data_IF_388526889350
#
_entry.id   IF_388526889350
#
_cell.length_a   1.000
_cell.length_b   1.000
_cell.length_c   1.000
_cell.angle_alpha   90.00
_cell.angle_beta   90.00
_cell.angle_gamma   90.00
#
_symmetry.space_group_name_H-M   'P 1'
#
loop_
_entity.id
_entity.type
_entity.pdbx_description
1 polymer ?
#
# COMPACT_ATOMS: atom_id res chain seq x y z
N UNK A 1 -71.89 -55.74 -41.55
CA UNK A 1 -71.32 -56.73 -42.16
C UNK A 1 -70.33 -56.71 -43.51
N UNK A 2 -69.44 -57.60 -43.33
CA UNK A 2 -68.45 -57.91 -44.36
C UNK A 2 -67.01 -56.67 -43.37
N UNK A 3 -65.78 -56.92 -43.54
CA UNK A 3 -65.03 -57.63 -43.65
C UNK A 3 -64.28 -57.77 -44.87
N UNK A 4 -62.85 -57.60 -45.35
CA UNK A 4 -61.80 -57.85 -46.09
C UNK A 4 -61.76 -56.81 -47.46
N UNK A 5 -60.87 -56.32 -47.63
CA UNK A 5 -59.33 -56.73 -48.62
C UNK A 5 -58.34 -56.26 -48.68
N UNK A 6 -57.44 -56.22 -48.16
CA UNK A 6 -55.91 -56.90 -49.03
C UNK A 6 -54.91 -55.61 -49.59
N UNK A 7 -54.07 -55.66 -48.64
CA UNK A 7 -52.59 -55.40 -48.95
C UNK A 7 -51.98 -54.63 -50.37
N UNK A 8 -51.38 -53.88 -49.79
CA UNK A 8 -49.61 -53.96 -50.97
C UNK A 8 -49.18 -52.44 -50.57
N UNK A 9 -47.83 -52.09 -49.46
CA UNK A 9 -46.77 -51.93 -50.20
C UNK A 9 -46.52 -50.34 -50.12
N UNK A 10 -45.95 -49.61 -49.33
CA UNK A 10 -44.68 -49.47 -48.84
C UNK A 10 -43.91 -48.68 -47.41
N UNK A 11 -43.33 -49.90 -47.36
CA UNK A 11 -42.15 -49.34 -46.34
C UNK A 11 -40.92 -49.04 -47.83
N UNK A 12 -40.68 -48.05 -47.12
CA UNK A 12 -39.24 -47.82 -47.00
C UNK A 12 -38.83 -46.57 -46.72
N UNK A 13 -37.68 -46.21 -46.36
CA UNK A 13 -37.30 -45.16 -45.69
C UNK A 13 -37.59 -44.67 -43.79
N UNK A 14 -37.12 -45.47 -42.75
CA UNK A 14 -36.98 -45.04 -41.53
C UNK A 14 -35.25 -45.21 -41.14
N UNK A 15 -34.52 -45.11 -41.81
CA UNK A 15 -33.15 -45.87 -41.25
C UNK A 15 -32.15 -44.61 -41.74
N UNK A 16 -32.46 -43.64 -42.40
CA UNK A 16 -31.58 -42.54 -42.74
C UNK A 16 -31.66 -41.29 -41.96
N UNK A 17 -32.20 -40.47 -41.30
CA UNK A 17 -32.45 -39.82 -40.45
C UNK A 17 -32.15 -39.85 -39.31
N UNK A 18 -31.72 -40.63 -38.12
CA UNK A 18 -31.34 -40.63 -37.30
C UNK A 18 -29.34 -41.03 -37.07
N UNK A 19 -28.77 -40.82 -37.96
CA UNK A 19 -27.15 -40.93 -38.27
C UNK A 19 -26.94 -39.55 -38.22
N UNK A 20 -27.52 -38.54 -39.34
CA UNK A 20 -27.24 -37.36 -39.84
C UNK A 20 -27.11 -36.18 -38.22
N UNK A 21 -28.16 -36.50 -37.49
CA UNK A 21 -28.34 -36.11 -35.81
C UNK A 21 -27.80 -36.16 -35.19
N UNK A 22 -27.27 -37.55 -34.82
CA UNK A 22 -26.16 -38.01 -34.04
C UNK A 22 -24.51 -37.52 -34.37
N UNK A 23 -23.97 -37.51 -36.18
CA UNK A 23 -23.14 -37.59 -36.25
C UNK A 23 -22.72 -35.86 -36.23
N UNK A 24 -23.60 -34.59 -36.29
CA UNK A 24 -23.71 -33.26 -35.93
C UNK A 24 -23.51 -33.30 -34.78
N UNK A 25 -24.36 -34.08 -33.74
CA UNK A 25 -24.32 -33.77 -31.95
C UNK A 25 -22.96 -34.06 -31.67
N UNK A 26 -22.17 -35.58 -31.85
CA UNK A 26 -20.81 -35.79 -32.20
C UNK A 26 -19.64 -34.70 -32.77
N UNK A 27 -19.72 -34.39 -33.58
CA UNK A 27 -18.76 -33.50 -34.42
C UNK A 27 -19.05 -32.12 -33.55
N UNK A 28 -20.26 -31.42 -32.81
CA UNK A 28 -20.25 -30.26 -32.03
C UNK A 28 -19.82 -30.79 -30.58
N UNK A 29 -20.07 -31.84 -30.15
CA UNK A 29 -19.50 -32.48 -28.89
C UNK A 29 -17.79 -32.64 -29.30
N UNK A 30 -17.28 -32.79 -30.22
CA UNK A 30 -15.53 -32.88 -30.36
C UNK A 30 -14.91 -31.66 -30.30
N UNK A 31 -16.03 -30.41 -31.29
CA UNK A 31 -15.52 -29.28 -31.32
C UNK A 31 -15.43 -28.60 -29.89
N UNK A 32 -16.50 -28.56 -29.29
CA UNK A 32 -16.80 -27.95 -27.34
C UNK A 32 -15.53 -28.85 -26.47
N UNK A 33 -14.74 -30.02 -26.62
CA UNK A 33 -14.14 -30.67 -26.34
C UNK A 33 -12.59 -30.27 -26.65
N UNK A 34 -12.11 -30.05 -27.75
CA UNK A 34 -10.81 -29.69 -28.55
C UNK A 34 -11.11 -28.09 -28.01
N UNK A 35 -12.43 -27.11 -28.19
CA UNK A 35 -12.24 -26.31 -27.67
C UNK A 35 -11.51 -26.09 -26.31
N UNK A 36 -12.41 -26.83 -25.36
CA UNK A 36 -12.10 -27.15 -23.85
C UNK A 36 -10.54 -27.72 -23.63
N UNK A 37 -10.21 -28.19 -24.55
CA UNK A 37 -8.96 -28.70 -24.39
C UNK A 37 -7.73 -27.68 -24.70
N UNK A 38 -7.69 -27.29 -25.89
CA UNK A 38 -7.20 -25.94 -26.31
C UNK A 38 -7.21 -24.75 -25.40
N UNK A 39 -8.05 -24.33 -24.59
CA UNK A 39 -8.52 -23.37 -23.76
C UNK A 39 -7.88 -23.34 -22.14
N UNK A 40 -7.77 -24.88 -22.09
CA UNK A 40 -6.88 -25.15 -20.79
C UNK A 40 -5.56 -25.74 -20.95
N UNK A 41 -5.13 -26.20 -22.06
CA UNK A 41 -3.89 -25.44 -22.59
C UNK A 41 -3.09 -24.32 -22.39
N UNK A 42 -3.82 -23.52 -22.96
CA UNK A 42 -3.49 -22.12 -23.05
C UNK A 42 -3.56 -21.66 -21.60
N UNK A 43 -4.35 -22.18 -20.44
CA UNK A 43 -4.29 -21.48 -19.48
C UNK A 43 -3.20 -21.50 -18.96
N UNK A 44 -2.85 -22.92 -18.88
CA UNK A 44 -1.65 -23.71 -18.35
C UNK A 44 -0.54 -22.87 -18.34
N UNK A 45 -0.73 -23.09 -19.97
CA UNK A 45 1.02 -21.83 -20.56
C UNK A 45 1.09 -20.67 -19.74
N UNK A 46 0.11 -19.91 -19.96
CA UNK A 46 0.09 -18.60 -19.01
C UNK A 46 0.69 -18.89 -18.02
N UNK A 47 -0.11 -19.89 -16.54
CA UNK A 47 -0.17 -19.93 -15.86
C UNK A 47 1.88 -20.35 -15.56
N UNK A 48 2.60 -20.98 -16.32
CA UNK A 48 3.80 -21.21 -16.62
C UNK A 48 4.29 -20.61 -16.50
N UNK A 49 4.04 -19.13 -17.96
CA UNK A 49 4.61 -18.63 -18.04
C UNK A 49 4.75 -17.43 -16.67
N UNK A 50 3.76 -16.91 -16.17
CA UNK A 50 3.64 -16.02 -14.75
C UNK A 50 4.32 -16.52 -13.81
N UNK A 51 4.64 -17.61 -13.49
CA UNK A 51 5.38 -18.52 -12.69
C UNK A 51 6.97 -18.05 -12.74
N UNK A 52 7.22 -18.32 -13.90
CA UNK A 52 8.57 -18.30 -14.70
C UNK A 52 8.58 -17.01 -14.71
N UNK A 53 8.37 -16.02 -15.13
CA UNK A 53 8.34 -14.67 -14.51
C UNK A 53 8.69 -14.03 -13.32
N UNK A 54 7.83 -14.65 -12.37
CA UNK A 54 8.09 -13.96 -11.30
C UNK A 54 9.09 -14.70 -10.43
N UNK A 55 9.63 -16.03 -10.98
CA UNK A 55 10.78 -16.74 -10.53
C UNK A 55 12.10 -15.63 -10.73
N UNK A 56 12.27 -15.36 -12.21
CA UNK A 56 13.05 -14.14 -12.37
C UNK A 56 12.58 -13.27 -11.75
N UNK A 57 12.30 -13.02 -11.45
CA UNK A 57 12.50 -11.39 -10.58
C UNK A 57 12.99 -11.78 -9.11
N UNK A 58 12.66 -12.93 -8.31
CA UNK A 58 12.79 -13.38 -7.36
C UNK A 58 14.12 -13.42 -7.20
N UNK A 59 15.27 -14.08 -8.11
CA UNK A 59 16.13 -14.08 -8.20
C UNK A 59 17.10 -12.73 -7.87
N UNK A 60 16.94 -11.76 -7.95
CA UNK A 60 17.29 -10.78 -7.63
C UNK A 60 16.73 -9.63 -6.99
N UNK A 61 15.86 -10.18 -5.60
CA UNK A 61 15.31 -9.88 -4.26
C UNK A 61 16.15 -8.53 -3.39
N UNK A 62 17.76 -9.02 -3.90
CA UNK A 62 18.39 -8.38 -2.65
C UNK A 62 18.95 -7.33 -3.46
N UNK A 63 18.69 -7.37 -4.84
CA UNK A 63 19.50 -6.36 -5.47
C UNK A 63 18.19 -5.42 -6.18
N UNK A 64 18.27 -4.33 -4.75
CA UNK A 64 16.63 -3.36 -5.57
C UNK A 64 16.60 -3.15 -7.33
N UNK A 65 18.08 -2.67 -7.77
CA UNK A 65 17.79 -1.99 -9.34
C UNK A 65 17.88 -2.97 -10.48
N UNK A 66 18.14 -4.31 -10.10
CA UNK A 66 18.06 -5.35 -11.28
C UNK A 66 17.10 -5.82 -11.19
N UNK A 67 16.37 -6.19 -9.43
CA UNK A 67 14.86 -6.50 -9.39
C UNK A 67 13.45 -5.62 -10.35
N UNK A 68 14.18 -4.20 -10.20
CA UNK A 68 12.99 -3.13 -10.80
C UNK A 68 13.18 -3.42 -13.06
N UNK A 69 14.63 -3.68 -12.73
CA UNK A 69 14.69 -3.88 -14.48
C UNK A 69 13.59 -5.35 -15.03
N UNK A 70 14.13 -6.63 -14.22
CA UNK A 70 13.62 -7.68 -14.28
C UNK A 70 12.11 -7.98 -14.18
N UNK A 71 11.96 -6.84 -12.79
CA UNK A 71 9.90 -6.62 -13.37
C UNK A 71 9.39 -5.98 -14.24
N UNK A 72 10.03 -4.85 -14.53
CA UNK A 72 9.31 -4.23 -16.28
C UNK A 72 9.72 -5.11 -17.23
N UNK A 73 10.63 -6.05 -17.17
CA UNK A 73 10.68 -6.78 -18.29
C UNK A 73 9.62 -8.02 -18.29
N UNK A 74 9.30 -8.62 -17.06
CA UNK A 74 8.16 -9.43 -16.57
C UNK A 74 6.77 -8.96 -16.90
N UNK A 75 6.91 -7.73 -16.63
CA UNK A 75 4.86 -7.22 -16.79
C UNK A 75 4.89 -7.37 -18.38
N UNK A 76 6.45 -7.00 -19.49
CA UNK A 76 6.26 -6.57 -20.04
C UNK A 76 6.02 -8.25 -21.28
N UNK A 77 6.49 -9.04 -21.09
CA UNK A 77 6.11 -10.46 -21.12
C UNK A 77 5.30 -11.43 -21.10
N UNK A 78 4.72 -10.75 -19.47
CA UNK A 78 2.94 -11.49 -19.42
C UNK A 78 2.34 -10.47 -20.35
N UNK A 79 2.02 -9.34 -20.04
CA UNK A 79 1.49 -8.87 -20.76
C UNK A 79 -0.29 -8.64 -19.85
N UNK A 80 -0.70 -7.03 -20.81
CA UNK A 80 -1.84 -6.51 -19.84
C UNK A 80 -2.99 -7.31 -19.57
N UNK A 81 -3.22 -8.12 -20.75
CA UNK A 81 -4.11 -9.07 -20.51
C UNK A 81 -4.55 -9.82 -19.30
N UNK A 82 -3.48 -10.50 -19.05
CA UNK A 82 -2.98 -11.21 -18.14
C UNK A 82 -2.85 -10.71 -16.82
N UNK A 83 -2.51 -9.15 -16.58
CA UNK A 83 -2.67 -8.52 -15.21
C UNK A 83 -3.68 -9.18 -13.85
N UNK A 84 -4.59 -8.87 -14.47
CA UNK A 84 -5.42 -9.49 -13.22
C UNK A 84 -5.46 -11.14 -12.63
N UNK A 85 -4.43 -11.99 -13.39
CA UNK A 85 -4.11 -13.41 -12.50
C UNK A 85 -2.88 -13.41 -11.76
N UNK A 86 -2.12 -12.10 -11.75
CA UNK A 86 -0.94 -11.52 -10.99
C UNK A 86 -1.57 -11.83 -9.30
N UNK A 87 -2.53 -11.22 -8.90
CA UNK A 87 -3.06 -11.38 -7.34
C UNK A 87 -3.30 -12.40 -6.76
N UNK A 88 -3.32 -13.97 -7.84
CA UNK A 88 -3.83 -14.75 -7.13
C UNK A 88 -2.36 -16.00 -7.00
N UNK A 89 -1.46 -15.73 -7.20
CA UNK A 89 0.14 -15.96 -6.77
C UNK A 89 0.61 -15.52 -5.21
N UNK A 90 -0.53 -14.35 -4.91
CA UNK A 90 0.39 -13.76 -3.30
C UNK A 90 0.32 -14.35 -2.51
N UNK A 91 -0.51 -15.50 -2.13
CA UNK A 91 -0.59 -16.29 -1.17
C UNK A 91 0.25 -17.82 -1.46
N UNK A 92 1.39 -17.61 -0.99
CA UNK A 92 2.27 -18.45 -1.52
C UNK A 92 1.74 -19.87 -2.90
N UNK A 93 1.26 -19.71 -3.47
CA UNK A 93 0.80 -20.42 -4.42
C UNK A 93 2.40 -21.21 -5.65
N UNK A 94 3.53 -20.20 -4.98
CA UNK A 94 4.74 -20.63 -5.94
C UNK A 94 5.65 -20.98 -5.12
N UNK A 95 5.72 -22.63 -5.39
CA UNK A 95 7.09 -23.63 -4.54
C UNK A 95 8.45 -23.00 -5.12
N UNK A 96 9.19 -22.95 -4.39
CA UNK A 96 10.81 -22.63 -4.42
C UNK A 96 11.30 -23.63 -5.26
N UNK A 97 12.19 -23.50 -6.20
CA UNK A 97 13.01 -24.17 -6.73
C UNK A 97 13.95 -24.57 -6.18
N UNK A 98 14.67 -25.51 -6.94
CA UNK A 98 15.91 -26.02 -6.46
C UNK A 98 17.08 -25.35 -6.54
N UNK A 99 17.23 -24.70 -7.65
CA UNK A 99 18.09 -23.15 -8.60
C UNK A 99 18.12 -22.32 -7.14
N UNK A 100 17.05 -21.80 -6.25
CA UNK A 100 17.33 -21.52 -4.90
C UNK A 100 17.20 -21.94 -3.99
N UNK A 101 17.90 -22.98 -3.96
CA UNK A 101 18.37 -23.73 -2.44
C UNK A 101 19.32 -23.26 -2.07
N UNK A 102 19.38 -23.04 -0.58
CA UNK A 102 20.48 -21.66 0.56
C UNK A 102 19.81 -20.27 0.33
N UNK A 103 19.13 -19.94 -0.67
CA UNK A 103 18.68 -18.73 -0.35
C UNK A 103 16.99 -18.53 0.01
N UNK A 104 16.45 -17.32 0.74
CA UNK A 104 15.19 -17.01 1.00
C UNK A 104 14.86 -18.16 2.30
N UNK A 105 15.56 -18.83 3.20
CA UNK A 105 15.73 -20.04 4.26
C UNK A 105 15.07 -19.86 5.70
N UNK A 106 14.72 -18.28 5.79
CA UNK A 106 14.16 -18.09 6.67
C UNK A 106 12.52 -17.63 6.79
N UNK A 107 12.35 -18.22 7.93
CA UNK A 107 11.01 -18.41 8.49
C UNK A 107 9.83 -17.36 7.90
N UNK A 108 9.26 -17.87 6.78
CA UNK A 108 8.30 -16.34 6.22
C UNK A 108 9.34 -15.82 4.66
N UNK A 109 10.33 -15.77 4.89
CA UNK A 109 11.29 -15.02 4.11
C UNK A 109 10.50 -15.64 2.32
N UNK A 110 10.99 -16.96 1.80
CA UNK A 110 10.33 -17.03 0.71
C UNK A 110 8.72 -16.39 -0.26
N UNK A 111 7.51 -16.60 1.37
CA UNK A 111 6.32 -15.76 1.41
C UNK A 111 6.74 -14.15 0.35
N UNK A 112 7.50 -13.66 1.50
CA UNK A 112 7.73 -12.36 1.55
C UNK A 112 8.28 -12.03 0.30
N UNK A 113 9.56 -12.72 -0.18
CA UNK A 113 10.04 -12.06 -1.30
C UNK A 113 9.30 -12.48 -3.03
N UNK A 114 8.26 -13.57 -2.64
CA UNK A 114 7.22 -13.77 -3.68
C UNK A 114 6.73 -12.72 -3.82
N UNK A 115 5.71 -12.20 -2.73
CA UNK A 115 4.98 -10.93 -2.78
C UNK A 115 5.68 -9.72 -2.79
N UNK A 116 6.76 -9.30 -2.82
CA UNK A 116 7.29 -8.34 -2.85
C UNK A 116 7.60 -8.08 -4.53
N UNK A 117 8.00 -9.51 -5.29
CA UNK A 117 8.33 -9.48 -6.89
C UNK A 117 6.95 -9.31 -7.52
N UNK A 118 5.92 -9.82 -7.07
CA UNK A 118 4.74 -9.56 -7.70
C UNK A 118 4.24 -8.33 -7.61
N UNK A 119 4.23 -7.65 -6.27
CA UNK A 119 3.55 -6.52 -6.28
C UNK A 119 4.93 -5.30 -7.09
N UNK A 120 5.77 -5.58 -7.02
CA UNK A 120 7.02 -4.90 -8.24
C UNK A 120 6.60 -4.92 -9.82
N UNK A 121 6.12 -6.20 -9.71
CA UNK A 121 5.75 -6.24 -11.62
C UNK A 121 4.36 -6.09 -11.62
N UNK A 122 3.35 -5.60 -10.90
CA UNK A 122 2.10 -4.71 -10.83
C UNK A 122 2.41 -3.67 -11.01
N UNK A 123 3.36 -3.10 -9.71
CA UNK A 123 3.78 -1.80 -10.18
C UNK A 123 4.29 -1.41 -11.53
N UNK A 124 5.04 -1.93 -11.99
CA UNK A 124 5.61 -1.64 -13.39
C UNK A 124 4.76 -1.49 -14.47
N UNK A 125 3.19 -2.12 -14.60
CA UNK A 125 2.49 -1.74 -15.25
C UNK A 125 1.77 -0.40 -15.08
N UNK A 126 2.57 0.99 -14.29
CA UNK A 126 2.31 2.16 -13.97
C UNK A 126 0.64 2.16 -13.78
N UNK A 127 -0.39 2.69 -14.92
CA UNK A 127 -1.98 2.93 -14.56
C UNK A 127 -2.44 1.79 -14.81
N UNK A 128 -2.16 0.71 -15.55
CA UNK A 128 -2.75 -0.47 -15.63
C UNK A 128 -2.80 -1.51 -14.19
N UNK A 129 -1.25 -1.22 -13.29
CA UNK A 129 -1.44 -1.64 -12.37
C UNK A 129 -2.25 -0.86 -11.33
N UNK A 130 -2.66 0.42 -11.52
CA UNK A 130 -3.45 0.82 -9.86
C UNK A 130 -5.07 0.12 -9.39
N UNK A 131 -5.56 -0.33 -10.40
CA UNK A 131 -7.13 -0.93 -10.46
C UNK A 131 -6.72 -2.24 -9.83
N UNK A 132 -5.53 -3.04 -9.67
CA UNK A 132 -5.00 -4.14 -9.03
C UNK A 132 -4.77 -4.25 -7.91
N UNK A 133 -3.68 -3.14 -7.89
CA UNK A 133 -3.28 -2.64 -6.59
C UNK A 133 -4.30 -2.16 -5.42
N UNK A 134 -5.19 -1.38 -6.14
CA UNK A 134 -6.37 -0.61 -5.49
C UNK A 134 -7.48 -1.64 -4.64
N UNK A 135 -7.64 -2.94 -5.42
CA UNK A 135 -8.42 -4.29 -4.58
C UNK A 135 -7.73 -4.66 -3.75
N UNK A 136 -6.08 -5.14 -3.84
CA UNK A 136 -5.19 -5.26 -3.21
C UNK A 136 -5.38 -4.86 -1.88
N UNK A 137 -5.16 -3.33 -1.83
CA UNK A 137 -5.16 -2.08 -0.63
C UNK A 137 -6.29 -2.53 -0.23
N UNK A 138 -7.50 -2.41 -0.25
CA UNK A 138 -9.50 -2.29 -0.29
C UNK A 138 -9.76 -3.67 0.16
N UNK A 139 -9.06 -4.90 0.00
CA UNK A 139 -9.74 -5.90 0.24
C UNK A 139 -9.37 -6.45 1.60
N UNK A 140 -10.04 -8.16 1.63
CA UNK A 140 -9.52 -8.19 3.22
C UNK A 140 -7.86 -9.22 2.69
N UNK A 141 -6.62 -8.76 2.80
CA UNK A 141 -5.73 -9.28 2.73
C UNK A 141 -4.51 -8.82 3.94
N UNK A 142 -3.26 -9.16 4.03
CA UNK A 142 -2.45 -8.89 5.16
C UNK A 142 -1.65 -7.73 4.42
N UNK A 143 -1.91 -7.60 2.69
CA UNK A 143 -1.01 -6.77 2.19
C UNK A 143 -1.51 -5.24 2.05
N UNK A 144 -2.48 -4.96 2.66
CA UNK A 144 -3.18 -3.81 2.43
C UNK A 144 -2.44 -2.15 2.71
N UNK A 145 -1.16 -2.66 3.56
CA UNK A 145 -0.76 -1.20 3.53
C UNK A 145 0.54 -1.40 3.20
N UNK A 146 1.22 -2.42 2.31
CA UNK A 146 1.81 -2.57 1.55
C UNK A 146 1.50 -2.26 -0.31
N UNK A 147 0.30 -2.42 -0.60
CA UNK A 147 0.04 -2.02 -1.79
C UNK A 147 -0.69 -0.30 -1.79
N UNK A 148 -1.21 -0.35 -0.46
CA UNK A 148 -1.58 1.49 -0.24
C UNK A 148 -0.30 2.17 -0.33
N UNK A 149 1.10 1.77 -0.15
CA UNK A 149 2.21 2.60 -0.18
C UNK A 149 2.85 2.38 -1.54
N UNK A 150 2.52 1.47 -2.31
CA UNK A 150 2.82 1.31 -3.73
C UNK A 150 1.78 2.35 -4.49
N UNK A 151 0.96 2.30 -4.70
CA UNK A 151 -0.23 3.48 -5.20
C UNK A 151 0.28 4.64 -4.85
N UNK A 152 0.97 5.16 -3.36
CA UNK A 152 1.28 6.62 -3.04
C UNK A 152 2.37 6.43 -3.91
N UNK A 153 3.58 5.26 -3.79
CA UNK A 153 4.82 6.06 -4.82
C UNK A 153 4.36 6.25 -6.18
N UNK A 154 3.37 5.50 -6.80
CA UNK A 154 2.88 5.34 -8.81
C UNK A 154 2.33 6.92 -8.05
N UNK A 155 1.37 7.37 -7.05
CA UNK A 155 0.87 9.14 -7.36
C UNK A 155 2.27 10.14 -7.17
N UNK A 156 3.06 9.40 -6.79
CA UNK A 156 4.17 10.12 -6.52
C UNK A 156 5.12 10.61 -7.92
N UNK A 157 5.11 9.52 -8.79
CA UNK A 157 5.42 9.57 -10.17
C UNK A 157 4.37 10.07 -11.37
N UNK A 158 3.35 10.58 -10.76
CA UNK A 158 2.71 11.44 -11.32
C UNK A 158 1.46 10.33 -12.40
N UNK A 159 1.45 9.02 -11.60
CA UNK A 159 0.69 7.39 -12.22
C UNK A 159 -0.79 7.74 -11.46
N UNK A 160 -2.11 8.17 -12.24
CA UNK A 160 -3.24 8.56 -11.47
C UNK A 160 -3.08 8.80 -10.37
N UNK A 161 -2.51 10.34 -10.00
CA UNK A 161 -2.60 11.01 -8.94
C UNK A 161 -3.86 11.02 -7.91
N UNK A 162 -4.67 11.54 -8.90
CA UNK A 162 -6.20 11.97 -8.31
C UNK A 162 -7.01 10.56 -7.84
N UNK A 163 -6.97 10.09 -8.68
CA UNK A 163 -7.75 8.66 -8.58
C UNK A 163 -7.25 7.94 -7.08
N UNK A 164 -5.82 7.36 -7.05
CA UNK A 164 -5.39 7.20 -6.03
C UNK A 164 -5.80 8.22 -4.68
N UNK A 165 -5.80 9.39 -4.93
CA UNK A 165 -5.81 10.36 -3.86
C UNK A 165 -7.14 9.99 -3.15
N UNK A 166 -8.36 10.06 -3.91
CA UNK A 166 -9.22 9.79 -3.96
C UNK A 166 -9.86 8.79 -3.15
N UNK A 167 -9.37 7.67 -3.90
CA UNK A 167 -9.20 6.28 -3.15
C UNK A 167 -9.20 6.30 -1.79
N UNK A 168 -8.03 6.40 -1.66
CA UNK A 168 -7.61 7.15 -0.27
C UNK A 168 -8.26 7.29 0.75
N UNK A 169 -8.84 8.65 0.38
CA UNK A 169 -10.03 9.32 0.95
C UNK A 169 -11.24 8.72 1.73
N UNK A 170 -11.31 7.65 0.68
CA UNK A 170 -12.51 7.25 0.56
C UNK A 170 -12.64 5.69 1.63
N UNK A 171 -11.90 5.39 1.50
CA UNK A 171 -11.24 3.63 2.33
C UNK A 171 -10.76 4.30 3.71
N UNK A 172 -10.10 5.66 3.79
CA UNK A 172 -8.53 5.31 5.22
C UNK A 172 -9.92 5.67 6.17
N UNK A 173 -11.24 5.56 6.53
CA UNK A 173 -12.01 5.32 7.75
C UNK A 173 -12.31 3.91 8.32
N UNK A 174 -11.88 2.95 7.38
CA UNK A 174 -12.29 1.56 7.34
C UNK A 174 -10.92 1.39 7.99
N UNK A 175 -10.24 1.62 8.40
CA UNK A 175 -8.62 1.52 8.96
C UNK A 175 -8.36 1.56 10.39
N UNK A 176 -8.02 0.93 11.54
CA UNK A 176 -7.89 1.20 12.82
C UNK A 176 -6.72 2.58 13.04
N UNK A 177 -6.61 3.05 14.10
CA UNK A 177 -5.61 4.32 13.72
C UNK A 177 -4.33 4.17 14.26
N UNK A 178 -3.58 3.31 14.53
CA UNK A 178 -2.39 2.98 14.16
C UNK A 178 -2.42 2.92 12.91
N UNK A 179 -3.15 1.81 11.94
CA UNK A 179 -2.74 1.80 10.26
C UNK A 179 -3.33 3.31 9.71
N UNK A 180 -4.35 3.89 9.96
CA UNK A 180 -4.25 5.70 9.15
C UNK A 180 -3.13 6.45 9.54
N UNK A 181 -2.20 5.95 10.81
CA UNK A 181 -1.25 6.84 10.90
C UNK A 181 -0.07 6.23 9.93
N UNK A 182 0.03 5.18 9.73
CA UNK A 182 1.29 4.76 8.59
C UNK A 182 0.50 5.29 6.99
N UNK A 183 -0.92 4.72 6.70
CA UNK A 183 -1.24 5.69 5.74
C UNK A 183 -1.17 6.93 5.71
N UNK A 184 -1.38 7.80 6.38
CA UNK A 184 -1.07 9.38 6.25
C UNK A 184 0.27 9.52 6.37
N UNK A 185 1.32 9.03 6.74
CA UNK A 185 2.74 8.77 6.49
C UNK A 185 2.92 8.41 5.26
N UNK A 186 2.88 7.34 4.79
CA UNK A 186 2.84 6.99 3.05
C UNK A 186 2.34 8.23 2.45
N UNK A 187 1.18 8.72 2.67
CA UNK A 187 0.49 9.95 1.58
C UNK A 187 1.23 11.12 2.01
N UNK A 188 1.75 11.60 2.79
CA UNK A 188 2.72 13.00 3.00
C UNK A 188 4.09 12.59 2.30
N UNK A 189 4.22 11.67 1.32
CA UNK A 189 5.17 11.65 0.20
C UNK A 189 5.01 12.25 -0.61
N UNK A 190 3.49 13.09 -1.04
CA UNK A 190 3.07 13.65 -2.23
C UNK A 190 2.84 14.63 -1.83
N UNK A 191 3.55 15.90 -1.96
CA UNK A 191 4.27 16.85 -1.62
C UNK A 191 3.22 18.01 -2.37
N UNK A 192 3.05 19.06 -1.25
CA UNK A 192 1.96 20.29 -2.05
C UNK A 192 0.52 20.13 -2.40
N UNK A 193 -0.09 18.43 -1.92
CA UNK A 193 -1.12 18.03 -2.86
C UNK A 193 -2.23 18.65 -1.25
N UNK A 194 -3.14 19.64 -1.86
CA UNK A 194 -4.32 19.83 -1.05
C UNK A 194 -5.28 19.47 -0.58
N UNK A 195 -5.99 17.82 -1.11
CA UNK A 195 -6.35 17.10 -0.72
C UNK A 195 -5.80 16.00 0.22
N UNK A 196 -4.38 15.92 0.46
CA UNK A 196 -3.67 15.11 1.72
C UNK A 196 -3.63 15.85 2.42
N UNK A 197 -3.17 17.10 2.33
CA UNK A 197 -3.02 18.28 3.33
C UNK A 197 -4.06 18.41 4.12
N UNK A 198 -5.19 18.45 3.40
CA UNK A 198 -6.54 18.77 4.11
C UNK A 198 -7.02 17.54 5.21
N UNK A 199 -6.48 15.75 4.30
CA UNK A 199 -7.27 14.80 5.15
C UNK A 199 -6.05 14.51 6.20
N UNK A 200 -4.75 15.13 6.06
CA UNK A 200 -3.61 15.11 7.31
C UNK A 200 -3.96 15.86 8.42
N UNK A 201 -4.45 16.97 8.10
CA UNK A 201 -4.99 18.16 8.75
C UNK A 201 -5.88 18.24 9.32
N UNK A 202 -6.98 17.03 8.94
CA UNK A 202 -8.50 16.41 9.93
C UNK A 202 -8.50 15.58 11.11
N UNK A 203 -6.90 14.59 10.33
CA UNK A 203 -6.83 13.49 11.56
C UNK A 203 -6.03 13.97 12.85
N UNK A 204 -4.74 15.22 12.40
CA UNK A 204 -4.76 15.05 13.46
C UNK A 204 -4.94 16.72 14.49
N UNK A 205 -6.15 16.80 14.12
CA UNK A 205 -7.18 17.79 14.74
C UNK A 205 -8.30 17.04 15.77
N UNK A 206 -8.81 15.77 14.71
CA UNK A 206 -9.07 14.63 15.46
C UNK A 206 -8.37 14.17 16.80
N UNK A 207 -6.99 13.18 16.44
CA UNK A 207 -6.15 13.23 17.85
C UNK A 207 -6.26 14.04 18.89
N UNK A 208 -5.81 15.47 18.53
CA UNK A 208 -5.69 15.82 19.31
C UNK A 208 -6.59 16.49 19.97
N UNK A 209 -8.43 17.04 19.77
CA UNK A 209 -9.28 16.85 20.36
C UNK A 209 -9.59 15.46 21.35
N UNK A 210 -9.26 14.34 21.12
CA UNK A 210 -9.59 13.19 21.49
C UNK A 210 -8.24 12.85 22.90
N UNK A 211 -7.18 13.74 22.64
CA UNK A 211 -6.36 14.07 24.09
C UNK A 211 -5.18 12.42 23.84
N UNK A 212 -5.41 11.55 22.12
CA UNK A 212 -3.92 11.20 21.82
C UNK A 212 -3.10 12.05 21.19
N UNK A 213 -2.32 12.61 22.01
CA UNK A 213 -1.03 13.18 22.03
C UNK A 213 -0.13 12.70 21.38
N UNK A 214 0.24 11.38 21.35
CA UNK A 214 1.23 10.77 20.64
C UNK A 214 0.94 10.55 19.07
N UNK A 215 -0.09 10.13 18.84
CA UNK A 215 -0.49 9.82 17.51
C UNK A 215 -0.96 11.23 16.61
N UNK A 216 -1.48 12.16 17.59
CA UNK A 216 -1.31 13.79 16.96
C UNK A 216 0.20 14.42 16.45
N UNK A 217 0.78 13.78 17.40
CA UNK A 217 2.34 14.31 16.81
C UNK A 217 2.87 13.41 15.63
N UNK A 218 2.91 12.49 15.69
CA UNK A 218 3.03 11.46 14.60
C UNK A 218 2.55 12.08 13.17
N UNK A 219 1.15 12.39 13.45
CA UNK A 219 0.42 12.61 12.27
C UNK A 219 0.64 13.97 12.16
N UNK A 220 0.90 15.18 12.80
CA UNK A 220 1.58 16.77 12.73
C UNK A 220 2.75 16.50 11.73
N UNK A 221 3.73 15.31 12.67
CA UNK A 221 4.79 15.26 11.31
C UNK A 221 4.84 15.13 10.16
N UNK A 222 3.84 14.13 9.60
CA UNK A 222 3.79 14.14 8.13
C UNK A 222 2.40 15.38 7.85
N UNK A 223 2.24 15.84 8.55
CA UNK A 223 1.55 17.47 7.73
C UNK A 223 2.48 18.31 7.60
N UNK A 224 3.61 18.25 8.12
CA UNK A 224 4.54 19.50 8.46
C UNK A 224 5.11 18.80 6.63
N UNK A 225 5.57 17.42 6.39
CA UNK A 225 5.89 17.04 5.80
C UNK A 225 5.15 16.84 4.94
N UNK A 226 3.89 17.04 4.23
CA UNK A 226 3.49 17.43 3.21
C UNK A 226 3.02 18.32 2.51
N UNK A 227 2.85 19.25 3.68
CA UNK A 227 2.71 20.73 3.05
C UNK A 227 4.03 22.16 3.01
N UNK A 228 5.38 20.97 3.38
CA UNK A 228 6.84 21.79 3.43
C UNK A 228 6.43 23.03 4.48
N UNK A 229 5.55 23.26 5.52
CA UNK A 229 5.48 24.49 6.18
C UNK A 229 4.92 23.92 7.64
N UNK A 230 5.30 24.79 8.16
CA UNK A 230 4.26 24.98 9.83
C UNK A 230 3.81 26.19 9.73
N UNK A 231 2.50 26.12 11.02
CA UNK A 231 2.09 27.39 11.15
C UNK A 231 2.23 27.59 13.02
N UNK A 232 2.66 28.57 13.23
CA UNK A 232 2.38 29.01 14.70
C UNK A 232 1.80 28.55 15.95
N UNK A 233 0.52 27.93 15.49
CA UNK A 233 0.01 26.71 16.45
C UNK A 233 0.52 25.24 15.99
N UNK A 234 0.95 24.80 15.52
CA UNK A 234 1.85 23.44 15.39
C UNK A 234 3.15 23.80 15.89
N UNK A 235 4.09 24.76 16.04
CA UNK A 235 4.94 25.11 16.42
C UNK A 235 4.69 25.17 17.80
N UNK A 236 3.19 25.94 18.56
CA UNK A 236 2.63 25.99 19.62
C UNK A 236 2.85 24.23 20.54
N UNK A 237 2.04 23.76 19.76
CA UNK A 237 2.03 22.44 20.49
C UNK A 237 3.32 21.64 20.51
N UNK A 238 4.24 21.81 19.58
CA UNK A 238 5.45 20.93 19.69
C UNK A 238 6.15 20.98 21.03
N UNK A 239 6.28 22.89 21.13
CA UNK A 239 6.75 23.45 22.13
C UNK A 239 5.96 22.64 23.67
N UNK A 240 4.84 22.52 23.84
CA UNK A 240 4.36 21.99 24.53
C UNK A 240 4.62 20.58 25.07
N UNK A 241 4.79 19.74 24.39
CA UNK A 241 5.13 18.09 24.22
C UNK A 241 6.60 18.46 24.93
N UNK A 242 7.83 19.56 24.13
CA UNK A 242 8.97 19.28 24.52
C UNK A 242 9.51 20.46 25.75
N UNK A 243 8.44 20.97 26.41
CA UNK A 243 8.43 21.52 27.68
C UNK A 243 7.71 20.45 28.78
N UNK A 244 7.18 19.71 28.04
CA UNK A 244 6.74 18.54 29.16
C UNK A 244 5.06 19.17 30.06
N UNK A 245 4.45 19.95 29.21
CA UNK A 245 3.70 20.49 29.64
C UNK A 245 2.03 19.67 30.48
N UNK A 246 1.86 19.22 31.28
CA UNK A 246 1.01 18.48 31.79
C UNK A 246 -0.66 19.10 31.22
N UNK A 247 -0.72 19.83 30.66
CA UNK A 247 -1.86 20.73 29.97
C UNK A 247 -1.75 21.25 28.14
N UNK A 248 -2.03 21.12 27.16
CA UNK A 248 -2.30 22.12 26.41
C UNK A 248 -3.18 22.92 26.19
N UNK A 249 -2.72 23.98 25.57
CA UNK A 249 -3.95 25.24 25.95
C UNK A 249 -4.32 24.95 23.70
N UNK A 250 -5.90 24.12 23.51
CA UNK A 250 -6.15 24.43 22.27
C UNK A 250 -6.31 25.31 21.54
N UNK A 251 -6.97 26.79 22.27
CA UNK A 251 -6.55 28.22 21.52
C UNK A 251 -5.78 28.30 21.08
N UNK A 252 -4.41 27.88 21.19
CA UNK A 252 -3.16 28.50 21.10
C UNK A 252 -2.31 27.19 19.96
N UNK A 253 -2.78 26.18 19.80
CA UNK A 253 -2.49 25.17 18.84
C UNK A 253 -3.49 24.92 17.21
N UNK A 254 -4.81 24.84 17.15
CA UNK A 254 -6.01 24.74 16.93
C UNK A 254 -6.90 25.91 16.77
N UNK A 255 -7.66 26.08 15.81
CA UNK A 255 -9.33 26.87 15.64
C UNK A 255 -9.79 26.25 16.41
N UNK A 256 -10.43 26.31 17.74
CA UNK A 256 -11.68 25.98 18.40
C UNK A 256 -12.91 26.18 18.36
N UNK A 257 -14.03 25.17 17.90
CA UNK A 257 -15.16 25.55 17.89
C UNK A 257 -16.37 25.93 19.27
N UNK A 258 -17.28 26.90 19.26
CA UNK A 258 -18.03 26.37 20.45
C UNK A 258 -18.61 24.79 20.62
N UNK A 259 -18.14 24.74 22.10
CA UNK A 259 -18.71 23.66 22.42
C UNK A 259 -17.00 22.63 22.64
N UNK A 260 -15.84 22.95 22.13
CA UNK A 260 -14.74 22.39 21.96
C UNK A 260 -13.93 22.30 23.29
N UNK A 261 -13.35 21.81 23.85
CA UNK A 261 -12.31 22.10 24.93
C UNK A 261 -11.69 22.93 24.81
N UNK A 262 -11.15 23.66 25.93
CA UNK A 262 -10.00 25.06 25.75
C UNK A 262 -8.90 23.92 25.72
N UNK A 263 -8.87 22.97 26.99
CA UNK A 263 -7.96 22.27 27.14
C UNK A 263 -8.14 20.86 27.05
N UNK A 264 -6.88 19.96 26.49
CA UNK A 264 -6.33 18.76 26.78
C UNK A 264 -5.66 18.17 28.02
N UNK A 265 -5.74 17.17 28.75
CA UNK A 265 -4.68 17.02 29.79
C UNK A 265 -3.39 16.21 28.96
N UNK A 266 -2.08 16.61 29.31
CA UNK A 266 -1.53 15.52 28.47
C UNK A 266 -0.63 13.90 29.75
N UNK A 267 -1.10 13.42 29.51
CA UNK A 267 -0.82 12.15 30.29
C UNK A 267 -0.25 10.68 29.77
N UNK A 268 0.89 10.50 30.44
CA UNK A 268 2.18 9.28 29.76
C UNK A 268 2.14 9.90 29.07
N UNK A 269 3.17 10.54 28.28
CA UNK A 269 3.62 10.43 26.65
C UNK A 269 4.98 10.02 27.18
N UNK A 270 5.35 8.92 26.29
CA UNK A 270 6.92 8.26 25.96
C UNK A 270 7.87 9.67 25.94
N UNK A 271 9.02 9.46 26.67
CA UNK A 271 9.92 10.28 26.88
C UNK A 271 10.53 10.82 24.96
N UNK A 272 10.66 9.50 24.25
CA UNK A 272 10.85 9.67 22.78
C UNK A 272 10.49 10.52 22.35
N UNK A 273 9.04 10.73 22.09
CA UNK A 273 8.02 11.46 21.58
C UNK A 273 8.68 12.76 21.92
N UNK A 274 8.81 13.14 23.16
CA UNK A 274 8.69 14.80 23.86
C UNK A 274 10.24 14.89 23.05
N UNK A 275 11.24 13.98 23.20
CA UNK A 275 12.84 14.25 22.46
C UNK A 275 12.01 14.50 20.81
N UNK A 276 11.58 14.03 20.20
CA UNK A 276 11.74 14.30 18.65
C UNK A 276 10.61 15.52 18.36
N UNK A 277 9.41 15.68 19.40
CA UNK A 277 9.36 17.05 19.36
C UNK A 277 10.21 17.94 19.41
N UNK A 278 11.11 18.05 20.29
CA UNK A 278 12.07 18.90 20.46
C UNK A 278 12.99 19.84 19.30
N UNK A 279 13.20 18.06 19.14
CA UNK A 279 13.79 18.26 17.56
C UNK A 279 13.28 18.66 16.08
N UNK A 280 12.08 17.98 16.45
CA UNK A 280 11.10 19.00 15.08
C UNK A 280 10.82 20.64 15.27
N UNK A 281 10.74 20.94 16.61
CA UNK A 281 10.59 22.05 16.51
C UNK A 281 11.46 22.66 16.15
N UNK A 282 12.94 22.41 16.93
CA UNK A 282 13.95 22.84 16.60
C UNK A 282 14.38 23.11 14.94
N UNK A 283 14.12 22.10 14.22
CA UNK A 283 14.16 22.35 12.82
C UNK A 283 13.56 23.11 12.21
N UNK A 284 12.31 23.71 12.99
CA UNK A 284 11.20 24.84 12.43
C UNK A 284 11.30 26.00 12.73
N UNK A 285 12.17 26.42 13.89
CA UNK A 285 12.49 26.96 14.53
C UNK A 285 13.86 27.21 15.44
N UNK A 286 15.03 27.85 15.27
CA UNK A 286 16.26 27.67 15.56
C UNK A 286 16.31 28.73 16.72
N UNK A 287 15.72 29.65 16.68
CA UNK A 287 15.67 30.47 17.83
C UNK A 287 15.44 30.63 19.16
N UNK A 288 14.50 29.53 19.38
CA UNK A 288 13.57 29.58 20.98
C UNK A 288 14.65 29.22 21.71
N UNK A 289 15.02 30.05 23.04
CA UNK A 289 16.18 30.02 23.87
C UNK A 289 15.30 28.38 24.39
N UNK A 290 14.07 28.12 24.75
CA UNK A 290 13.96 27.70 25.62
C UNK A 290 14.39 26.16 25.31
N UNK A 291 13.69 25.84 23.89
CA UNK A 291 14.04 24.33 23.24
C UNK A 291 15.52 24.12 22.95
N UNK A 292 16.31 25.42 22.47
CA UNK A 292 17.72 25.41 22.63
C UNK A 292 18.40 24.91 24.32
N UNK A 293 17.79 25.15 25.16
CA UNK A 293 18.10 25.30 26.53
C UNK A 293 18.20 23.37 26.76
N UNK A 294 16.87 22.91 26.38
CA UNK A 294 16.53 21.52 26.52
C UNK A 294 17.47 20.82 25.99
N UNK A 295 17.79 21.03 24.57
CA UNK A 295 18.51 20.19 23.42
C UNK A 295 19.95 20.34 24.26
N UNK A 296 20.33 21.51 24.76
CA UNK A 296 22.00 21.47 25.16
C UNK A 296 22.04 20.18 26.52
N UNK A 297 20.94 20.26 27.29
CA UNK A 297 20.90 19.64 28.38
C UNK A 297 20.75 18.11 28.05
N UNK A 298 19.78 17.49 27.28
CA UNK A 298 19.80 16.55 26.53
C UNK A 298 20.94 15.94 26.14
N UNK A 299 22.02 16.39 24.95
CA UNK A 299 23.09 16.44 24.60
C UNK A 299 24.24 16.10 25.33
N UNK A 300 24.62 16.39 26.45
CA UNK A 300 25.28 15.81 27.57
C UNK A 300 24.55 14.88 28.90
N UNK A 301 24.01 14.72 29.16
CA UNK A 301 23.29 14.56 30.02
C UNK A 301 22.16 13.02 29.74
N UNK A 302 21.67 13.11 28.31
CA UNK A 302 20.50 11.83 27.74
C UNK A 302 21.20 10.65 28.19
N UNK A 303 20.52 9.52 28.40
CA UNK A 303 20.87 8.15 28.79
C UNK A 303 21.81 7.76 27.36
N UNK A 304 20.86 7.63 26.15
CA UNK A 304 21.13 7.06 25.06
C UNK A 304 22.74 7.98 24.06
N UNK A 305 23.54 7.32 24.33
CA UNK A 305 24.53 7.97 23.19
C UNK A 305 23.90 8.38 21.86
N UNK A 306 22.99 7.84 21.10
CA UNK A 306 22.74 8.11 20.03
C UNK A 306 21.96 9.16 19.51
N UNK A 307 21.27 9.56 20.56
CA UNK A 307 20.10 10.62 20.92
C UNK A 307 21.21 11.85 21.40
N UNK A 308 22.70 11.88 21.81
CA UNK A 308 23.32 12.50 22.05
C UNK A 308 24.38 13.03 21.07
N UNK A 309 24.48 11.74 20.40
CA UNK A 309 25.15 12.17 18.77
C UNK A 309 23.76 12.90 17.87
N UNK A 310 22.86 12.47 17.81
CA UNK A 310 22.37 13.00 17.05
C UNK A 310 21.78 14.80 17.21
N UNK A 311 21.68 15.01 18.41
CA UNK A 311 21.93 16.45 18.95
C UNK A 311 23.11 16.97 18.37
N UNK A 312 24.06 16.26 18.64
CA UNK A 312 25.35 17.20 18.57
C UNK A 312 25.44 17.47 16.92
N UNK A 313 25.03 16.80 16.35
CA UNK A 313 25.32 16.70 14.32
C UNK A 313 24.23 17.75 14.28
N UNK A 314 23.46 18.06 15.21
CA UNK A 314 22.24 19.08 14.25
C UNK A 314 22.52 20.28 14.88
N UNK A 315 23.15 20.50 15.91
CA UNK A 315 24.75 22.00 16.23
C UNK A 315 25.36 22.30 15.73
N UNK A 316 26.02 20.93 15.21
CA UNK A 316 27.67 21.28 14.03
C UNK A 316 26.86 21.60 12.63
N UNK A 317 25.60 21.17 12.16
CA UNK A 317 25.11 21.50 10.79
C UNK A 317 24.71 22.81 11.07
N UNK A 318 25.22 23.92 11.94
CA UNK A 318 24.49 24.80 12.10
C UNK A 318 26.48 25.83 11.57
N UNK A 319 27.14 25.44 12.02
CA UNK A 319 28.35 25.64 11.72
C UNK A 319 29.03 25.99 10.11
N UNK A 320 28.18 24.80 9.46
CA UNK A 320 28.67 24.66 7.88
C UNK A 320 27.77 25.72 6.98
N UNK A 321 26.90 26.69 7.40
CA UNK A 321 25.86 27.66 6.68
C UNK A 321 26.54 28.78 6.70
N UNK A 322 27.69 29.43 7.26
CA UNK A 322 28.02 30.66 7.00
C UNK A 322 28.93 30.64 5.80
#
# INVERSE_FOLDING_TARGET
MGILSIFKKKQVKRASVKREENGEKEELLEKVDKYNDNFINLNKEIEELIIREVLNVVKYHDKFEELKIRAKIASHNIGEEHINLLPEYLACKIEKPDELKGKYEELGEWPMVVENSILMIIFSYKESGVDILTKIAYGNTSLQLKAINILVRLAKEEVSTEKIIDDIMNNIIKFNDMDKIVILGFASQIKGNNKIIALIQHFYKEFLKDGDVESAYETLVHLINAAQRCTTGHLSFLKFLAMDSEKIDLKKVIDIKEGDKDFIDVININEFTKIRATLTFYNMNQEDKDINNILIYLSKNYRDEEVRNEIKRLFESKKCKI
#
